data_IF_904983232495
#
_entry.id   IF_904983232495
#
_cell.length_a   1.000
_cell.length_b   1.000
_cell.length_c   1.000
_cell.angle_alpha   90.00
_cell.angle_beta   90.00
_cell.angle_gamma   90.00
#
_symmetry.space_group_name_H-M   'P 1'
#
loop_
_entity.id
_entity.type
_entity.pdbx_description
1 polymer ?
#
# COMPACT_ATOMS: atom_id res chain seq x y z
N UNK A 1 -16.16 47.73 -3.25
CA UNK A 1 -15.46 46.33 -4.32
C UNK A 1 -15.27 45.53 -2.82
N UNK A 2 -16.14 44.21 -2.63
CA UNK A 2 -15.53 43.40 -1.84
C UNK A 2 -14.29 42.92 -1.97
N UNK A 3 -13.57 42.49 -1.11
CA UNK A 3 -12.18 42.03 -0.79
C UNK A 3 -12.32 40.58 -0.99
N UNK A 4 -11.81 39.58 -2.22
CA UNK A 4 -11.96 37.98 -2.04
C UNK A 4 -10.40 37.50 -1.13
N UNK A 5 -11.08 36.61 0.05
CA UNK A 5 -9.60 35.89 0.51
C UNK A 5 -9.51 34.91 -0.02
N UNK A 6 -7.98 34.73 0.19
CA UNK A 6 -7.16 33.36 -0.47
C UNK A 6 -8.03 32.14 0.46
N UNK A 7 -8.04 30.94 -0.27
CA UNK A 7 -8.87 29.57 0.61
C UNK A 7 -7.40 28.94 1.17
N UNK A 8 -6.17 29.07 1.00
CA UNK A 8 -5.10 28.79 1.77
C UNK A 8 -4.45 29.57 2.56
N UNK A 9 -4.16 31.09 2.16
CA UNK A 9 -3.57 31.45 3.38
C UNK A 9 -4.58 32.74 3.81
N UNK A 10 -5.52 32.78 3.23
CA UNK A 10 -6.27 34.38 3.80
C UNK A 10 -6.16 35.42 3.12
N UNK A 11 -5.06 35.42 2.98
CA UNK A 11 -4.84 37.28 1.76
C UNK A 11 -5.75 37.38 1.21
N UNK A 12 -5.54 38.93 0.26
CA UNK A 12 -6.48 39.57 -0.48
C UNK A 12 -6.20 39.11 -1.80
N UNK A 13 -6.95 38.34 -2.07
CA UNK A 13 -7.20 38.19 -4.05
C UNK A 13 -6.60 39.75 -4.72
N UNK A 14 -5.50 39.85 -5.79
CA UNK A 14 -5.47 40.86 -6.58
C UNK A 14 -6.80 41.74 -6.61
N UNK A 15 -7.24 42.17 -6.78
CA UNK A 15 -8.24 43.56 -8.02
C UNK A 15 -7.68 42.97 -9.13
N UNK A 16 -8.79 43.11 -10.24
CA UNK A 16 -8.56 43.18 -11.16
C UNK A 16 -8.17 41.64 -11.68
N UNK A 17 -8.24 40.98 -11.04
CA UNK A 17 -8.03 38.78 -10.91
C UNK A 17 -9.61 38.37 -11.78
N UNK A 18 -9.26 37.06 -12.58
CA UNK A 18 -10.70 36.84 -12.54
C UNK A 18 -11.60 36.40 -11.68
N UNK A 19 -12.64 36.74 -11.97
CA UNK A 19 -13.86 35.98 -10.82
C UNK A 19 -14.15 35.11 -10.35
N UNK A 20 -13.38 34.07 -10.87
CA UNK A 20 -13.65 32.90 -10.33
C UNK A 20 -11.75 32.67 -9.88
N UNK A 21 -11.35 33.30 -9.00
CA UNK A 21 -9.91 32.97 -8.92
C UNK A 21 -9.55 32.99 -7.23
N UNK A 22 -9.69 31.54 -6.66
CA UNK A 22 -9.96 31.00 -5.41
C UNK A 22 -8.96 31.36 -4.57
N UNK A 23 -7.44 31.50 -5.55
CA UNK A 23 -5.97 31.08 -4.75
C UNK A 23 -5.50 32.92 -5.16
N UNK A 24 -4.89 33.33 -4.21
CA UNK A 24 -4.11 34.31 -4.74
C UNK A 24 -2.86 34.25 -5.76
N UNK A 25 -1.83 33.20 -6.06
CA UNK A 25 -0.65 32.48 -6.28
C UNK A 25 -0.95 30.75 -6.46
N UNK A 26 -0.45 30.64 -7.49
CA UNK A 26 -0.17 29.30 -8.21
C UNK A 26 0.04 28.58 -6.75
N UNK A 27 1.03 28.68 -5.96
CA UNK A 27 1.66 28.11 -5.07
C UNK A 27 0.49 28.17 -3.35
N UNK A 28 -0.05 29.28 -4.03
CA UNK A 28 -1.24 28.68 -3.17
C UNK A 28 -1.82 27.60 -3.30
N UNK A 29 -2.48 27.70 -4.43
CA UNK A 29 -3.05 26.27 -5.25
C UNK A 29 -2.72 25.35 -5.31
N UNK A 30 -1.27 24.94 -5.82
CA UNK A 30 -0.30 24.02 -4.96
C UNK A 30 -0.42 23.43 -4.13
N UNK A 31 -0.12 23.77 -3.30
CA UNK A 31 -0.31 23.61 -1.42
C UNK A 31 -1.28 23.14 -0.87
N UNK A 32 -2.42 24.22 -1.54
CA UNK A 32 -3.86 23.74 -1.10
C UNK A 32 -4.11 21.87 -1.34
N UNK A 33 -4.05 21.87 -2.47
CA UNK A 33 -4.27 20.45 -3.17
C UNK A 33 -3.28 19.28 -2.83
N UNK A 34 -2.01 19.99 -2.64
CA UNK A 34 -1.11 19.06 -1.69
C UNK A 34 -1.55 18.32 -0.41
N UNK A 35 -2.18 19.40 -0.14
CA UNK A 35 -2.43 19.44 1.83
C UNK A 35 -4.22 18.54 1.58
N UNK A 36 -4.74 18.51 0.54
CA UNK A 36 -5.93 18.35 0.42
C UNK A 36 -5.57 16.21 0.17
N UNK A 37 -4.94 16.14 -0.80
CA UNK A 37 -4.58 14.97 -1.29
C UNK A 37 -3.30 14.14 -0.25
N UNK A 38 -3.07 14.83 0.25
CA UNK A 38 -1.69 14.41 1.51
C UNK A 38 -2.55 13.21 2.45
N UNK A 39 -3.47 13.37 2.79
CA UNK A 39 -3.99 12.25 4.34
C UNK A 39 -4.38 10.95 3.46
N UNK A 40 -5.37 10.72 2.20
CA UNK A 40 -5.50 9.63 1.57
C UNK A 40 -4.20 8.96 0.78
N UNK A 41 -3.17 9.44 0.30
CA UNK A 41 -1.80 9.23 -0.19
C UNK A 41 -0.83 8.54 0.65
N UNK A 42 -1.54 9.48 2.46
CA UNK A 42 -0.57 8.75 3.29
C UNK A 42 -0.80 7.77 3.79
N UNK A 43 -2.35 7.09 3.99
CA UNK A 43 -2.73 6.13 4.40
C UNK A 43 -2.30 5.44 3.39
N UNK A 44 -2.65 5.42 1.77
CA UNK A 44 -2.22 4.08 0.85
C UNK A 44 -0.51 3.85 0.85
N UNK A 45 -0.14 5.18 1.03
CA UNK A 45 1.62 5.02 1.21
C UNK A 45 2.18 3.75 2.92
N UNK A 46 1.23 4.08 3.44
CA UNK A 46 1.71 3.00 4.91
C UNK A 46 1.28 1.90 4.21
N UNK A 47 -0.02 1.28 4.17
CA UNK A 47 -0.17 -0.21 3.76
C UNK A 47 0.39 -0.37 2.71
N UNK A 48 1.19 0.28 1.74
CA UNK A 48 2.03 -0.33 0.83
C UNK A 48 3.11 -0.30 1.44
N UNK A 49 3.24 0.68 2.23
CA UNK A 49 5.05 -0.15 2.99
C UNK A 49 4.73 -1.11 3.86
N UNK A 50 3.61 -1.48 4.52
CA UNK A 50 3.67 -2.85 5.39
C UNK A 50 3.59 -3.93 3.98
N UNK A 51 2.89 -3.89 3.29
CA UNK A 51 2.93 -5.37 2.02
C UNK A 51 4.03 -5.32 1.72
N UNK A 52 4.96 -4.08 1.46
CA UNK A 52 6.24 -4.52 0.63
C UNK A 52 6.84 -5.13 2.04
N UNK A 53 6.96 -4.41 2.91
CA UNK A 53 7.81 -5.00 4.39
C UNK A 53 7.35 -7.01 4.32
N UNK A 54 6.06 -6.96 4.66
CA UNK A 54 5.70 -8.65 4.27
C UNK A 54 6.43 -9.40 3.59
N UNK A 55 6.02 -8.84 2.17
CA UNK A 55 6.89 -9.40 0.79
C UNK A 55 8.14 -9.75 1.25
N UNK A 56 8.96 -8.68 1.86
CA UNK A 56 10.47 -8.91 1.94
C UNK A 56 10.61 -9.97 2.96
N UNK A 57 10.16 -9.72 3.50
CA UNK A 57 9.95 -11.09 5.02
C UNK A 57 10.15 -12.49 4.65
N UNK A 58 8.49 -12.51 3.62
CA UNK A 58 8.60 -13.88 2.82
C UNK A 58 9.76 -14.24 1.77
N UNK A 59 10.00 -13.27 1.29
CA UNK A 59 11.10 -13.92 -0.05
C UNK A 59 12.03 -13.92 0.71
N UNK A 60 12.81 -12.94 1.82
CA UNK A 60 13.76 -13.60 2.08
C UNK A 60 14.25 -15.15 3.00
N UNK A 61 12.87 -15.49 3.86
CA UNK A 61 13.31 -16.68 4.60
C UNK A 61 12.06 -17.70 3.42
N UNK A 62 12.07 -17.50 2.14
CA UNK A 62 11.91 -19.09 1.03
C UNK A 62 12.74 -18.52 -0.29
N UNK A 63 13.90 -18.78 0.09
CA UNK A 63 15.40 -18.84 -0.57
C UNK A 63 14.80 -19.93 -1.83
N UNK A 64 14.55 -20.98 -1.70
CA UNK A 64 14.30 -21.85 -2.43
C UNK A 64 12.68 -22.05 -2.79
N UNK A 65 11.69 -21.51 -2.54
CA UNK A 65 10.61 -21.38 -3.20
C UNK A 65 9.36 -22.30 -2.13
N UNK A 66 10.30 -22.91 -1.75
CA UNK A 66 9.23 -23.44 -0.80
C UNK A 66 9.25 -24.14 0.73
N UNK A 67 9.36 -23.56 1.99
CA UNK A 67 10.21 -23.18 3.11
C UNK A 67 8.77 -23.63 4.18
N UNK A 68 8.95 -24.65 5.32
CA UNK A 68 8.43 -24.84 6.85
C UNK A 68 8.95 -23.58 7.84
N UNK A 69 7.95 -22.96 8.25
CA UNK A 69 8.15 -22.24 8.88
C UNK A 69 6.68 -21.73 10.15
N UNK A 70 6.99 -21.60 11.34
CA UNK A 70 6.12 -21.42 12.55
C UNK A 70 5.56 -19.99 12.36
N UNK A 71 4.21 -19.85 12.23
CA UNK A 71 3.59 -18.38 12.78
C UNK A 71 4.15 -17.43 13.63
N UNK A 72 4.74 -17.86 14.54
CA UNK A 72 5.26 -17.18 15.64
C UNK A 72 6.65 -16.23 15.23
N UNK A 73 7.38 -17.63 14.20
CA UNK A 73 8.64 -16.54 13.57
C UNK A 73 8.56 -15.66 12.65
N UNK A 74 7.01 -16.11 11.78
CA UNK A 74 6.85 -14.55 11.23
C UNK A 74 6.70 -12.95 11.51
N UNK A 75 5.57 -13.50 12.92
CA UNK A 75 5.76 -12.63 14.45
C UNK A 75 7.14 -12.13 14.58
N UNK A 76 8.02 -12.65 14.98
CA UNK A 76 9.19 -12.51 15.16
C UNK A 76 9.96 -11.71 14.10
N UNK A 77 9.97 -11.65 13.10
CA UNK A 77 10.30 -11.29 12.02
C UNK A 77 9.54 -9.91 11.18
N UNK A 78 8.71 -9.23 12.13
CA UNK A 78 7.87 -8.36 12.34
C UNK A 78 6.43 -8.51 11.45
N UNK A 79 6.27 -9.17 10.74
CA UNK A 79 5.81 -9.57 9.71
C UNK A 79 3.99 -9.68 10.15
N UNK A 80 2.98 -8.47 9.42
CA UNK A 80 2.00 -8.49 9.76
C UNK A 80 0.86 -9.04 8.82
N UNK A 81 0.01 -9.84 9.83
CA UNK A 81 -0.92 -10.92 9.11
C UNK A 81 -2.48 -10.36 8.26
N UNK A 82 -2.56 -9.14 9.08
CA UNK A 82 -3.80 -8.00 8.60
C UNK A 82 -3.33 -7.58 7.06
N UNK A 83 -1.87 -7.59 6.78
CA UNK A 83 -1.50 -6.76 5.16
C UNK A 83 -1.48 -7.88 4.48
N UNK A 84 -2.49 -8.41 3.67
CA UNK A 84 -2.43 -9.40 2.22
C UNK A 84 -2.95 -8.41 1.17
N UNK A 85 -2.65 -9.33 -0.14
CA UNK A 85 -3.17 -8.69 -1.46
C UNK A 85 -4.14 -9.91 -1.92
N UNK A 86 -4.43 -10.99 -1.52
CA UNK A 86 -5.05 -12.13 -1.75
C UNK A 86 -5.39 -13.43 -1.34
N UNK A 87 -6.65 -13.87 -1.69
CA UNK A 87 -6.05 -15.23 -0.86
C UNK A 87 -6.98 -16.25 -1.86
N UNK A 88 -6.70 -17.45 -2.15
CA UNK A 88 -6.82 -18.54 -3.01
C UNK A 88 -7.35 -19.65 -2.12
N UNK A 89 -8.43 -20.24 -2.35
CA UNK A 89 -8.24 -21.77 -1.53
C UNK A 89 -8.65 -22.73 -2.73
N UNK A 90 -7.84 -23.74 -2.10
CA UNK A 90 -7.85 -24.97 -3.23
C UNK A 90 -9.08 -25.88 -2.66
N UNK A 91 -8.79 -26.22 -3.78
CA UNK A 91 -10.43 -28.05 -3.64
C UNK A 91 -10.30 -28.87 -2.67
N UNK A 92 -8.88 -28.83 -1.99
CA UNK A 92 -8.35 -29.99 -1.50
C UNK A 92 -8.56 -29.68 0.27
N UNK A 93 -9.14 -28.13 0.20
CA UNK A 93 -9.40 -27.45 1.60
C UNK A 93 -8.12 -26.70 2.07
N UNK A 94 -7.06 -26.57 1.12
CA UNK A 94 -5.87 -25.42 1.63
C UNK A 94 -6.10 -23.79 0.98
N UNK A 95 -5.80 -23.42 2.19
CA UNK A 95 -5.72 -21.28 2.06
C UNK A 95 -4.36 -21.09 1.78
N UNK A 96 -4.43 -21.05 0.16
CA UNK A 96 -3.30 -19.82 -0.03
C UNK A 96 -3.70 -18.44 0.60
N UNK A 97 -2.53 -17.82 0.90
CA UNK A 97 -2.80 -16.79 1.45
C UNK A 97 -1.36 -16.08 0.66
N UNK A 98 -1.91 -14.26 -0.11
CA UNK A 98 -0.21 -14.07 -0.77
C UNK A 98 -0.29 -12.23 -0.36
N UNK A 99 0.75 -12.18 -0.46
CA UNK A 99 1.39 -10.54 -0.15
C UNK A 99 2.11 -10.47 -1.15
N UNK A 100 1.13 -9.93 -3.28
CA UNK A 100 1.88 -9.93 -3.91
C UNK A 100 2.02 -11.30 -4.68
N UNK A 101 3.37 -11.40 -4.88
CA UNK A 101 3.98 -12.70 -5.63
C UNK A 101 4.45 -13.70 -4.74
N UNK A 102 4.53 -13.11 -3.65
CA UNK A 102 4.97 -14.32 -2.24
C UNK A 102 3.91 -14.60 -1.13
N UNK A 103 3.93 -15.93 -0.53
CA UNK A 103 2.59 -16.41 0.01
C UNK A 103 2.91 -17.08 1.27
N UNK A 104 2.07 -17.79 1.59
CA UNK A 104 1.78 -18.70 2.65
C UNK A 104 0.52 -19.90 2.76
N UNK A 105 0.67 -20.94 3.59
CA UNK A 105 -0.14 -22.17 3.22
C UNK A 105 -0.28 -22.27 4.65
N UNK A 106 -1.53 -22.26 5.75
CA UNK A 106 -1.62 -22.58 6.39
C UNK A 106 -2.10 -23.86 6.89
N UNK A 107 -0.59 -24.65 7.46
CA UNK A 107 -1.10 -26.42 7.47
C UNK A 107 -1.56 -27.00 9.17
N UNK A 108 -1.82 -26.27 9.86
CA UNK A 108 -2.28 -26.26 11.00
C UNK A 108 -1.19 -26.84 11.87
N UNK A 109 -1.64 -26.53 13.30
CA UNK A 109 0.03 -27.00 14.42
C UNK A 109 0.56 -25.96 14.32
N UNK A 110 0.43 -24.34 14.00
CA UNK A 110 0.93 -23.08 14.16
C UNK A 110 2.29 -23.07 13.15
N UNK A 111 1.95 -24.39 11.72
CA UNK A 111 2.66 -24.42 11.16
C UNK A 111 2.39 -23.54 9.74
N UNK A 112 3.46 -23.34 9.01
CA UNK A 112 3.12 -22.53 7.89
C UNK A 112 4.00 -23.03 6.72
N UNK A 113 3.49 -22.94 5.35
CA UNK A 113 4.35 -23.31 4.20
C UNK A 113 4.68 -22.25 3.73
N UNK A 114 5.36 -21.23 3.39
CA UNK A 114 6.14 -20.50 2.50
C UNK A 114 6.07 -20.94 0.79
N UNK A 115 5.78 -19.88 0.47
CA UNK A 115 5.19 -20.23 -1.36
C UNK A 115 5.73 -18.78 -1.80
N UNK A 116 5.84 -19.21 -3.48
CA UNK A 116 5.86 -18.48 -4.97
C UNK A 116 4.32 -18.43 -5.23
N UNK A 117 4.19 -17.35 -5.79
CA UNK A 117 2.82 -17.42 -6.55
C UNK A 117 3.16 -17.22 -8.08
N UNK A 118 3.58 -18.89 -9.29
CA UNK A 118 4.38 -18.43 -10.12
C UNK A 118 3.61 -17.77 -11.34
N UNK A 119 2.20 -17.69 -10.99
CA UNK A 119 1.16 -17.11 -12.28
C UNK A 119 1.36 -15.53 -12.59
N UNK A 120 1.73 -15.17 -11.33
CA UNK A 120 1.60 -13.06 -11.40
C UNK A 120 3.08 -13.26 -11.31
N UNK A 121 4.22 -13.71 -11.33
CA UNK A 121 5.33 -13.60 -12.01
C UNK A 121 5.73 -13.70 -13.68
N UNK A 122 5.05 -14.58 -14.25
CA UNK A 122 4.70 -14.89 -15.60
C UNK A 122 3.75 -13.81 -15.95
N UNK A 123 3.20 -13.50 -15.72
CA UNK A 123 2.15 -12.34 -16.13
C UNK A 123 3.00 -10.44 -16.16
N UNK A 124 3.74 -10.40 -15.30
CA UNK A 124 4.86 -9.13 -15.31
C UNK A 124 6.35 -9.50 -16.23
N UNK A 125 6.43 -10.57 -16.53
CA UNK A 125 7.69 -10.65 -17.83
C UNK A 125 6.91 -10.55 -19.21
N UNK A 126 6.00 -10.34 -19.55
CA UNK A 126 5.31 -10.15 -20.68
C UNK A 126 5.39 -8.78 -21.82
N UNK A 127 5.44 -7.55 -20.49
CA UNK A 127 5.58 -6.63 -20.89
C UNK A 127 7.23 -5.64 -20.54
#
# INVERSE_FOLDING_TARGET
MESRACKLCGDTIRPGSRADKIFCTDQCRSSYNNKVSSKDNNLIRRINSRLQKNRRILSKLNPSGKTKITRESLIAYGFDFSYITSIYRAKNGNTYVFVYDQGYIDIGDNNLILVKNQRIVENISIY
#
